data_IF_415748257489
#
_entry.id   IF_415748257489
#
_cell.length_a   1.000
_cell.length_b   1.000
_cell.length_c   1.000
_cell.angle_alpha   90.00
_cell.angle_beta   90.00
_cell.angle_gamma   90.00
#
_symmetry.space_group_name_H-M   'P 1'
#
loop_
_entity.id
_entity.type
_entity.pdbx_description
1 polymer ?
#
# COMPACT_ATOMS: atom_id res chain seq x y z
N UNK A 1 10.28 -26.70 -1.94
CA UNK A 1 11.35 -25.78 -2.62
C UNK A 1 10.89 -24.68 -2.22
N UNK A 2 12.22 -23.34 -1.02
CA UNK A 2 11.82 -22.42 -0.89
C UNK A 2 11.73 -21.77 -1.95
N UNK A 3 10.74 -20.70 -2.54
CA UNK A 3 10.67 -19.36 -3.31
C UNK A 3 11.99 -18.78 -2.87
N UNK A 4 12.82 -18.79 -3.85
CA UNK A 4 13.81 -17.71 -3.65
C UNK A 4 13.20 -16.56 -3.76
N UNK A 5 13.68 -15.14 -2.93
CA UNK A 5 12.80 -13.97 -3.26
C UNK A 5 13.14 -13.54 -4.39
N UNK A 6 12.88 -12.75 -5.12
CA UNK A 6 13.63 -11.82 -6.76
C UNK A 6 14.27 -11.36 -6.28
N UNK A 7 15.66 -11.29 -6.87
CA UNK A 7 17.06 -10.92 -6.26
C UNK A 7 16.71 -9.73 -5.87
N UNK A 8 16.76 -8.90 -5.32
CA UNK A 8 16.43 -7.34 -4.56
C UNK A 8 15.39 -7.21 -3.45
N UNK A 9 14.52 -7.86 -3.32
CA UNK A 9 13.38 -7.78 -2.30
C UNK A 9 13.69 -8.25 -1.09
N UNK A 10 13.18 -8.08 -0.02
CA UNK A 10 13.63 -8.48 1.46
C UNK A 10 12.28 -9.39 1.33
N UNK A 11 11.83 -10.25 2.46
CA UNK A 11 10.96 -11.61 2.30
C UNK A 11 9.88 -10.94 3.06
N UNK A 12 9.78 -9.84 3.59
CA UNK A 12 8.64 -8.91 3.87
C UNK A 12 7.70 -8.04 2.58
N UNK A 13 8.93 -7.33 2.00
CA UNK A 13 8.39 -6.43 0.51
C UNK A 13 7.58 -7.20 0.05
N UNK A 14 6.59 -5.99 0.03
CA UNK A 14 5.25 -6.33 -1.34
C UNK A 14 6.02 -7.10 -2.45
N UNK A 15 5.09 -7.45 -3.48
CA UNK A 15 5.87 -7.96 -4.72
C UNK A 15 4.77 -6.93 -5.46
N UNK A 16 3.35 -6.23 -5.18
CA UNK A 16 2.88 -5.57 -6.11
C UNK A 16 2.40 -4.52 -5.06
N UNK A 17 2.08 -3.32 -5.12
CA UNK A 17 1.04 -2.50 -4.79
C UNK A 17 0.40 -1.76 -5.69
N UNK A 18 -0.71 -1.29 -6.16
CA UNK A 18 -1.38 -1.01 -7.32
C UNK A 18 -2.27 -0.14 -6.66
N UNK A 19 -3.17 0.92 -7.13
CA UNK A 19 -4.15 1.83 -7.30
C UNK A 19 -5.32 2.02 -8.06
N UNK A 20 -6.49 2.73 -8.38
CA UNK A 20 -7.12 2.59 -9.02
C UNK A 20 -7.79 4.36 -9.73
N UNK A 21 -6.83 4.86 -9.13
CA UNK A 21 -6.97 6.43 -9.41
C UNK A 21 -6.34 6.84 -10.44
N UNK A 22 -5.98 7.73 -11.49
CA UNK A 22 -5.71 8.75 -12.25
C UNK A 22 -4.15 8.39 -12.19
N UNK A 23 -3.15 8.64 -10.61
CA UNK A 23 -1.89 8.74 -10.57
C UNK A 23 -1.30 7.27 -10.41
N UNK A 24 0.05 6.78 -11.30
CA UNK A 24 0.76 6.50 -10.64
C UNK A 24 1.71 5.90 -9.72
N UNK A 25 1.78 5.08 -9.14
CA UNK A 25 3.25 4.74 -8.27
C UNK A 25 4.32 5.28 -8.65
N UNK A 26 5.13 6.48 -8.52
CA UNK A 26 6.51 6.67 -9.24
C UNK A 26 7.81 6.83 -8.39
N UNK A 27 8.61 6.25 -7.62
CA UNK A 27 9.08 5.09 -8.74
C UNK A 27 7.46 4.04 -8.50
N UNK A 28 7.20 2.89 -9.85
CA UNK A 28 6.67 1.91 -9.36
C UNK A 28 7.22 0.74 -8.06
N UNK A 29 6.60 -0.11 -7.67
CA UNK A 29 6.87 -1.02 -6.04
C UNK A 29 8.27 -1.47 -6.56
N UNK A 30 9.09 -1.29 -6.02
CA UNK A 30 10.49 -1.78 -6.15
C UNK A 30 10.95 -2.14 -3.99
N UNK A 31 11.56 -2.80 -4.44
CA UNK A 31 12.38 -3.47 -3.36
C UNK A 31 13.18 -2.43 -2.54
N UNK A 32 13.17 -1.82 -1.20
CA UNK A 32 13.51 -0.64 -0.36
C UNK A 32 13.05 0.25 -0.51
N UNK A 33 11.79 0.23 -1.19
CA UNK A 33 11.21 1.74 -1.22
C UNK A 33 9.96 1.69 -0.68
N UNK A 34 9.72 2.30 0.70
CA UNK A 34 8.39 2.61 1.19
C UNK A 34 8.00 3.48 1.84
N UNK A 35 7.89 4.54 1.35
CA UNK A 35 7.16 6.05 0.78
C UNK A 35 6.81 6.01 -0.48
N UNK A 36 5.67 6.57 -0.56
CA UNK A 36 4.58 6.75 -1.70
C UNK A 36 4.21 7.82 -1.31
N UNK A 37 4.18 9.20 -2.41
CA UNK A 37 3.06 9.96 -2.74
C UNK A 37 2.17 9.91 -4.07
N UNK A 38 0.88 9.93 -4.29
CA UNK A 38 -0.08 9.79 -5.22
C UNK A 38 -0.85 11.36 -4.80
N UNK A 39 -1.08 11.76 -5.96
CA UNK A 39 -2.21 12.62 -6.30
C UNK A 39 -3.75 12.39 -6.92
N UNK A 40 -4.37 12.73 -6.18
CA UNK A 40 -5.78 12.23 -6.66
C UNK A 40 -6.62 13.92 -6.93
N UNK A 41 -7.61 13.56 -8.29
CA UNK A 41 -7.60 14.16 -8.71
C UNK A 41 -9.15 15.07 -7.61
N UNK A 42 -9.74 16.09 -7.85
CA UNK A 42 -11.03 16.71 -7.09
C UNK A 42 -12.31 15.11 -6.92
N UNK A 43 -12.33 14.50 -8.13
CA UNK A 43 -13.58 13.85 -8.78
C UNK A 43 -13.10 12.61 -7.84
N UNK A 44 -12.09 12.09 -7.51
CA UNK A 44 -11.71 10.67 -6.85
C UNK A 44 -12.03 11.07 -5.50
N UNK A 45 -12.99 10.48 -4.67
CA UNK A 45 -13.41 10.64 -3.47
C UNK A 45 -12.75 9.49 -2.67
N UNK A 46 -11.89 8.09 -3.62
CA UNK A 46 -12.00 7.15 -3.01
C UNK A 46 -10.86 6.54 -4.05
N UNK A 47 -9.71 5.66 -3.13
CA UNK A 47 -8.73 4.76 -4.10
C UNK A 47 -8.52 3.58 -3.00
N UNK A 48 -8.73 2.65 -3.86
CA UNK A 48 -8.36 0.99 -3.90
C UNK A 48 -7.27 0.75 -4.22
N UNK A 49 -6.27 0.44 -2.94
CA UNK A 49 -5.31 -0.17 -2.78
C UNK A 49 -5.57 -1.51 -2.24
N UNK A 50 -4.47 -2.13 -3.91
CA UNK A 50 -4.42 -3.56 -3.22
C UNK A 50 -2.67 -3.87 -3.48
N UNK A 51 -2.54 -4.29 -2.29
CA UNK A 51 -1.49 -4.90 -1.97
C UNK A 51 -1.24 -6.37 -1.70
N UNK A 52 -0.09 -6.65 -2.24
CA UNK A 52 0.71 -8.28 -2.74
C UNK A 52 1.51 -8.86 -1.85
N UNK A 53 1.51 -10.09 -1.11
CA UNK A 53 2.53 -10.70 -0.65
C UNK A 53 2.12 -12.27 -0.57
N UNK A 54 2.22 -12.75 -0.73
CA UNK A 54 1.92 -14.17 -0.69
C UNK A 54 2.49 -14.83 0.54
N UNK A 55 1.30 -14.98 1.18
CA UNK A 55 2.16 -15.79 3.14
C UNK A 55 2.15 -14.78 3.80
N UNK A 56 1.79 -13.51 3.49
CA UNK A 56 2.31 -11.85 4.81
C UNK A 56 0.43 -11.94 5.40
N UNK A 57 0.34 -11.20 6.50
CA UNK A 57 -0.91 -10.17 7.23
C UNK A 57 -0.15 -9.08 6.49
N UNK A 58 -1.25 -8.68 6.04
CA UNK A 58 -1.28 -7.06 5.58
C UNK A 58 -2.04 -6.71 6.39
N UNK A 59 -1.80 -5.23 6.84
CA UNK A 59 -2.59 -4.40 7.36
C UNK A 59 -2.38 -3.08 6.96
N UNK A 60 -3.68 -2.50 7.44
CA UNK A 60 -4.32 -1.05 6.45
C UNK A 60 -4.07 -0.09 7.68
N UNK A 61 -3.91 1.05 8.50
CA UNK A 61 -4.25 2.17 9.05
C UNK A 61 -4.35 3.35 8.12
N UNK A 62 -5.83 3.93 8.36
CA UNK A 62 -6.08 5.53 7.86
C UNK A 62 -7.36 5.96 8.54
N UNK A 63 -7.35 7.00 8.79
CA UNK A 63 -8.45 7.89 9.39
C UNK A 63 -8.79 7.17 10.33
N UNK A 64 -9.50 6.89 10.88
CA UNK A 64 -10.47 5.88 11.57
C UNK A 64 -9.99 4.07 11.87
N UNK A 65 -9.38 3.56 10.54
CA UNK A 65 -9.47 2.74 10.34
C UNK A 65 -7.92 2.12 11.23
N UNK A 66 -7.92 0.91 12.20
CA UNK A 66 -6.82 0.70 12.79
C UNK A 66 -6.18 -0.88 12.50
N UNK A 67 -5.13 -1.05 12.07
CA UNK A 67 -4.64 -2.38 11.81
C UNK A 67 -5.92 -3.21 10.69
N UNK A 68 -6.51 -2.97 10.17
CA UNK A 68 -7.66 -3.84 9.32
C UNK A 68 -6.45 -4.87 8.31
N UNK A 69 -7.11 -6.23 8.71
CA UNK A 69 -6.42 -7.28 7.85
C UNK A 69 -7.29 -7.09 6.57
N UNK A 70 -6.41 -7.24 5.86
CA UNK A 70 -6.98 -7.70 4.19
C UNK A 70 -6.03 -8.45 4.21
N UNK A 71 -6.61 -9.43 2.99
CA UNK A 71 -6.07 -10.69 2.05
C UNK A 71 -5.12 -9.65 1.33
N UNK A 72 -3.89 -11.00 1.13
CA UNK A 72 -2.82 -10.14 0.02
C UNK A 72 -3.38 -10.33 -1.31
N UNK A 73 -3.70 -9.17 -2.28
CA UNK A 73 -3.96 -9.27 -3.45
C UNK A 73 -5.57 -8.91 -3.48
N UNK A 74 -6.42 -8.52 -2.28
CA UNK A 74 -8.02 -7.97 -1.99
C UNK A 74 -7.33 -6.28 -1.62
N UNK A 75 -8.10 -5.82 -2.61
CA UNK A 75 -8.37 -4.36 -2.61
C UNK A 75 -8.84 -3.82 -1.23
N UNK A 76 -8.62 -2.85 -1.09
CA UNK A 76 -8.63 -2.00 0.06
C UNK A 76 -9.29 -0.48 -0.22
N UNK A 77 -10.47 -0.35 -0.19
CA UNK A 77 -11.18 1.02 -0.36
C UNK A 77 -11.26 2.45 0.73
N UNK A 78 -10.07 2.70 0.50
CA UNK A 78 -10.02 4.03 1.88
C UNK A 78 -10.78 5.26 1.12
N UNK A 79 -11.34 5.55 1.95
CA UNK A 79 -12.51 7.07 1.60
C UNK A 79 -11.07 8.27 1.53
N UNK A 80 -11.56 9.60 0.74
CA UNK A 80 -10.54 10.80 0.63
C UNK A 80 -11.09 11.58 0.60
N UNK A 81 -10.22 12.60 2.11
CA UNK A 81 -10.83 14.11 2.14
C UNK A 81 -10.03 14.75 1.13
N UNK A 82 -10.50 16.18 0.76
CA UNK A 82 -9.80 17.11 0.20
C UNK A 82 -8.24 17.22 0.83
N UNK A 83 -7.37 17.69 0.18
CA UNK A 83 -6.46 17.81 1.22
C UNK A 83 -5.12 16.12 1.31
N UNK A 84 -4.23 15.85 2.11
CA UNK A 84 -3.90 14.90 2.63
C UNK A 84 -4.33 13.50 3.44
N UNK A 85 -4.41 12.30 2.95
CA UNK A 85 -4.71 11.51 3.36
C UNK A 85 -3.11 10.22 3.60
N UNK A 86 -3.45 9.51 4.93
CA UNK A 86 -1.90 9.40 5.33
C UNK A 86 -2.77 7.50 4.99
N UNK A 87 -2.28 7.03 4.66
CA UNK A 87 -2.67 5.43 4.55
C UNK A 87 -1.05 4.84 5.27
N UNK A 88 -0.89 3.82 5.89
CA UNK A 88 0.19 2.72 6.50
C UNK A 88 -0.56 1.23 6.45
N UNK A 89 0.95 0.92 5.18
CA UNK A 89 0.17 -0.76 4.71
C UNK A 89 1.47 -1.63 5.94
N UNK A 90 1.02 -2.27 6.48
CA UNK A 90 2.00 -3.02 7.62
C UNK A 90 1.74 -4.03 7.32
N UNK A 91 3.31 -4.84 6.26
CA UNK A 91 3.54 -5.92 6.13
C UNK A 91 4.32 -7.38 7.72
N UNK A 92 3.28 -8.00 7.67
CA UNK A 92 4.21 -9.37 8.58
C UNK A 92 4.28 -10.58 7.67
N UNK A 93 5.38 -11.04 7.81
CA UNK A 93 5.46 -12.39 7.36
C UNK A 93 6.50 -12.87 8.16
N UNK A 94 5.69 -14.55 9.24
CA UNK A 94 6.30 -15.12 10.09
C UNK A 94 7.36 -15.39 9.53
N UNK A 95 8.76 -15.30 10.97
CA UNK A 95 9.87 -15.48 11.31
C UNK A 95 10.78 -14.09 10.74
N UNK A 96 9.88 -13.02 10.29
CA UNK A 96 10.56 -11.96 9.19
C UNK A 96 10.03 -10.50 10.60
N UNK A 97 11.13 -9.65 10.32
CA UNK A 97 10.67 -8.18 10.91
C UNK A 97 9.37 -8.05 10.19
N UNK A 98 8.29 -7.19 10.30
CA UNK A 98 7.70 -6.12 9.94
C UNK A 98 8.19 -5.09 9.06
N UNK A 99 7.71 -4.97 7.80
CA UNK A 99 8.00 -3.80 7.02
C UNK A 99 6.77 -2.94 6.69
N UNK A 100 7.00 -1.44 7.00
CA UNK A 100 5.50 -0.33 6.84
C UNK A 100 5.87 -0.10 5.56
N UNK A 101 4.91 0.56 4.57
CA UNK A 101 4.83 0.79 3.48
C UNK A 101 4.01 2.26 3.54
N UNK A 102 3.80 3.93 4.03
CA UNK A 102 3.26 4.98 3.91
C UNK A 102 3.20 5.50 3.24
N UNK A 103 1.95 5.89 2.18
CA UNK A 103 1.25 6.55 1.16
C UNK A 103 0.59 7.58 1.36
N UNK A 104 1.66 8.75 1.10
CA UNK A 104 0.15 10.26 1.50
C UNK A 104 -0.47 10.55 -0.10
N UNK A 105 -1.46 10.30 -0.11
CA UNK A 105 -2.20 10.46 -1.25
C UNK A 105 -2.72 12.23 -0.87
N UNK A 106 -3.18 12.55 -2.07
CA UNK A 106 -3.20 14.06 -1.73
C UNK A 106 -4.47 14.25 -2.97
N UNK A 107 -5.98 14.51 -2.37
CA UNK A 107 -6.91 14.80 -3.33
C UNK A 107 -7.16 16.33 -3.47
N UNK A 108 -6.65 16.69 -4.38
CA UNK A 108 -7.38 18.50 -4.97
C UNK A 108 -8.40 19.09 -4.79
N UNK A 109 -8.30 20.38 -4.20
CA UNK A 109 -9.54 21.20 -4.12
C UNK A 109 -10.61 20.98 -5.47
N UNK A 110 -11.53 21.80 -5.87
CA UNK A 110 -11.91 22.08 -7.12
C UNK A 110 -12.30 23.26 -7.30
#
# INVERSE_FOLDING_TARGET
GLNSPLSGYGQSDLTTLTEDIAADFVPAVVAGVYEYALAATNLEDSVTLTATLVGASIRYTYGATVNKVVASGVGEAVALVVGANVVTIKVLVPGYGPVIYTLTITRAAE
#
